data_IF_087472596360
#
_entry.id   IF_087472596360
#
_cell.length_a   1.000
_cell.length_b   1.000
_cell.length_c   1.000
_cell.angle_alpha   90.00
_cell.angle_beta   90.00
_cell.angle_gamma   90.00
#
_symmetry.space_group_name_H-M   'P 1'
#
loop_
_entity.id
_entity.type
_entity.pdbx_description
1 polymer ?
#
# COMPACT_ATOMS: atom_id res chain seq x y z
N UNK A 1 -28.43 31.70 -8.09
CA UNK A 1 -28.13 30.33 -9.00
C UNK A 1 -27.19 28.82 -8.31
N UNK A 2 -28.14 28.40 -7.40
CA UNK A 2 -27.41 27.40 -6.87
C UNK A 2 -26.81 25.95 -7.28
N UNK A 3 -26.43 25.60 -7.98
CA UNK A 3 -26.37 24.44 -9.08
C UNK A 3 -25.79 23.18 -8.32
N UNK A 4 -26.79 22.86 -7.41
CA UNK A 4 -26.94 21.27 -6.83
C UNK A 4 -26.54 20.09 -7.76
N UNK A 5 -25.03 20.20 -7.70
CA UNK A 5 -24.37 19.06 -8.75
C UNK A 5 -25.61 17.81 -7.92
N UNK A 6 -25.76 17.02 -9.12
CA UNK A 6 -26.86 16.21 -8.51
C UNK A 6 -25.44 14.70 -8.05
N UNK A 7 -26.11 13.93 -7.17
CA UNK A 7 -25.93 13.20 -5.99
C UNK A 7 -26.19 11.85 -6.56
N UNK A 8 -25.80 11.59 -7.79
CA UNK A 8 -27.07 10.66 -8.61
C UNK A 8 -25.26 9.20 -8.98
N UNK A 9 -23.83 9.47 -8.86
CA UNK A 9 -22.76 9.04 -9.02
C UNK A 9 -21.81 8.26 -8.15
N UNK A 10 -22.11 8.86 -6.91
CA UNK A 10 -21.07 8.30 -6.17
C UNK A 10 -21.55 7.22 -5.02
N UNK A 11 -21.73 5.88 -4.84
CA UNK A 11 -21.30 4.71 -4.17
C UNK A 11 -20.63 5.12 -3.34
N UNK A 12 -20.64 4.77 -2.07
CA UNK A 12 -20.46 4.37 -0.31
C UNK A 12 -19.55 3.25 -1.32
N UNK A 13 -18.01 3.70 -1.14
CA UNK A 13 -16.97 2.26 -0.89
C UNK A 13 -17.10 1.53 0.61
N UNK A 14 -17.01 1.77 1.34
CA UNK A 14 -16.80 1.47 2.55
C UNK A 14 -17.88 0.72 2.98
N UNK A 15 -17.40 -0.57 3.57
CA UNK A 15 -19.04 -1.52 4.23
C UNK A 15 -19.34 -0.95 5.30
N UNK A 16 -20.60 -0.81 5.67
CA UNK A 16 -21.09 -0.33 6.91
C UNK A 16 -20.95 -1.16 8.44
N UNK A 17 -20.17 -2.28 8.06
CA UNK A 17 -19.85 -2.92 9.37
C UNK A 17 -18.47 -2.99 9.23
N UNK A 18 -18.03 -1.99 8.72
CA UNK A 18 -16.00 -1.70 8.75
C UNK A 18 -16.05 -0.26 9.54
N UNK A 19 -15.24 0.06 10.70
CA UNK A 19 -15.15 0.84 11.67
C UNK A 19 -13.71 1.53 11.27
N UNK A 20 -13.91 2.95 10.96
CA UNK A 20 -12.31 3.60 11.46
C UNK A 20 -12.29 3.57 13.02
N UNK A 21 -11.33 2.98 13.41
CA UNK A 21 -11.42 3.36 14.69
C UNK A 21 -10.57 4.62 15.18
N UNK A 22 -9.10 4.75 14.24
CA UNK A 22 -8.09 6.14 14.41
C UNK A 22 -7.38 5.58 13.51
N UNK A 23 -6.69 7.08 13.38
CA UNK A 23 -5.48 7.27 12.30
C UNK A 23 -4.47 7.85 13.20
N UNK A 24 -3.14 7.38 12.93
CA UNK A 24 -2.36 8.00 13.50
C UNK A 24 -1.05 8.34 12.52
N UNK A 25 -0.54 9.46 12.39
CA UNK A 25 0.82 9.69 11.83
C UNK A 25 2.44 9.36 12.04
N UNK A 26 2.98 8.96 11.73
CA UNK A 26 4.66 8.58 11.79
C UNK A 26 5.50 9.80 11.23
N UNK A 27 5.97 10.81 11.76
CA UNK A 27 6.46 12.05 10.74
C UNK A 27 7.63 11.63 10.41
N UNK A 28 8.39 10.95 10.79
CA UNK A 28 9.90 10.49 10.91
C UNK A 28 10.04 9.06 9.15
N UNK A 29 8.62 8.74 9.15
CA UNK A 29 8.70 7.50 8.03
C UNK A 29 7.35 8.53 7.12
N UNK A 30 6.98 10.15 7.44
CA UNK A 30 6.00 10.28 6.07
C UNK A 30 5.34 9.51 5.83
N UNK A 31 4.79 8.60 7.26
CA UNK A 31 3.65 7.42 6.87
C UNK A 31 2.10 7.89 7.57
N UNK A 32 0.97 7.79 6.57
CA UNK A 32 -0.46 7.85 7.87
C UNK A 32 -0.53 6.26 8.16
N UNK A 33 -0.84 6.05 9.65
CA UNK A 33 -1.20 4.55 9.73
C UNK A 33 -2.76 4.28 10.19
N UNK A 34 -3.57 4.20 9.32
CA UNK A 34 -5.28 3.59 8.80
C UNK A 34 -5.53 2.32 10.29
N UNK A 35 -6.07 2.66 11.26
CA UNK A 35 -6.56 1.56 11.99
C UNK A 35 -8.04 1.52 11.61
N UNK A 36 -8.17 0.04 11.02
CA UNK A 36 -9.79 -0.49 11.26
C UNK A 36 -9.59 -1.61 12.16
N UNK A 37 -11.58 -1.40 12.27
CA UNK A 37 -11.67 -2.48 13.38
C UNK A 37 -11.68 -4.05 12.00
N UNK A 38 -11.92 -5.04 13.23
CA UNK A 38 -12.14 -6.73 12.60
C UNK A 38 -12.48 -7.11 11.07
N UNK A 39 -13.61 -6.00 11.46
CA UNK A 39 -14.69 -6.64 10.07
C UNK A 39 -14.11 -6.08 8.77
N UNK A 40 -13.04 -5.42 8.45
CA UNK A 40 -11.98 -5.25 7.81
C UNK A 40 -11.59 -6.46 6.66
N UNK A 41 -10.60 -7.27 7.97
CA UNK A 41 -10.31 -8.91 6.90
C UNK A 41 -11.07 -9.50 6.82
N UNK A 42 -12.37 -9.26 7.09
CA UNK A 42 -13.70 -9.93 6.50
C UNK A 42 -14.18 -9.34 5.04
N UNK A 43 -13.51 -8.54 4.27
CA UNK A 43 -13.92 -7.75 3.27
C UNK A 43 -13.42 -8.49 2.35
N UNK A 44 -14.07 -8.50 0.68
CA UNK A 44 -13.75 -9.52 -0.33
C UNK A 44 -12.46 -8.20 -0.80
N UNK A 45 -11.90 -9.30 -1.56
CA UNK A 45 -10.51 -7.94 -2.25
C UNK A 45 -10.74 -6.80 -2.73
N UNK A 46 -11.81 -6.93 -3.85
CA UNK A 46 -12.31 -5.86 -4.69
C UNK A 46 -12.39 -4.43 -3.78
N UNK A 47 -12.82 -4.81 -2.59
CA UNK A 47 -13.50 -3.76 -1.85
C UNK A 47 -12.46 -3.45 -0.92
N UNK A 48 -11.37 -4.40 -0.13
CA UNK A 48 -9.95 -3.85 0.11
C UNK A 48 -9.37 -2.97 -0.42
N UNK A 49 -9.30 -3.27 -2.04
CA UNK A 49 -8.47 -2.52 -2.81
C UNK A 49 -9.02 -0.89 -3.56
N UNK A 50 -10.52 -1.12 -2.93
CA UNK A 50 -11.29 0.29 -3.67
C UNK A 50 -10.79 1.09 -2.56
N UNK A 51 -11.30 0.74 -1.74
CA UNK A 51 -11.14 1.31 -0.49
C UNK A 51 -9.56 1.82 0.17
N UNK A 52 -8.56 1.24 -0.09
CA UNK A 52 -7.42 1.42 0.27
C UNK A 52 -6.88 2.30 -0.87
N UNK A 53 -7.04 1.93 -2.44
CA UNK A 53 -6.88 3.12 -3.10
C UNK A 53 -7.28 4.61 -2.99
N UNK A 54 -8.79 4.67 -2.49
CA UNK A 54 -9.34 5.77 -2.52
C UNK A 54 -8.34 6.46 -1.14
N UNK A 55 -8.50 5.87 -0.18
CA UNK A 55 -7.62 6.26 1.23
C UNK A 55 -6.49 7.28 0.67
N UNK A 56 -5.12 6.20 0.30
CA UNK A 56 -4.25 6.66 -0.45
C UNK A 56 -4.21 8.12 -1.07
N UNK A 57 -5.28 7.84 -1.89
CA UNK A 57 -4.92 9.07 -3.23
C UNK A 57 -5.71 10.16 -2.28
N UNK A 58 -6.09 9.96 -1.30
CA UNK A 58 -6.62 10.98 -0.32
C UNK A 58 -5.54 11.72 0.12
N UNK A 59 -5.09 10.80 1.67
CA UNK A 59 -4.00 11.28 2.60
C UNK A 59 -3.06 11.64 1.73
N UNK A 60 -2.49 11.04 0.30
CA UNK A 60 -0.76 11.99 0.14
C UNK A 60 -1.18 12.92 -0.72
N UNK A 61 -2.35 13.37 -0.90
CA UNK A 61 -2.63 14.94 -1.37
C UNK A 61 -2.40 15.94 0.52
N UNK A 62 -1.90 14.93 1.45
CA UNK A 62 -1.43 16.03 2.20
C UNK A 62 -0.03 16.25 2.78
N UNK A 63 0.33 17.46 2.83
CA UNK A 63 1.85 17.57 2.20
C UNK A 63 2.31 16.73 3.86
N UNK A 64 3.62 16.13 3.41
CA UNK A 64 4.02 15.61 4.48
C UNK A 64 3.79 13.69 4.76
N UNK A 65 2.86 13.53 3.63
CA UNK A 65 2.15 11.78 3.99
C UNK A 65 2.45 11.38 2.35
N UNK A 66 3.70 10.51 2.79
CA UNK A 66 4.00 10.13 1.27
C UNK A 66 3.57 8.34 0.97
N UNK A 67 3.50 7.85 2.34
CA UNK A 67 2.62 6.54 2.75
C UNK A 67 1.59 6.25 3.52
N UNK A 68 1.16 5.12 3.34
CA UNK A 68 0.10 5.05 4.07
C UNK A 68 -0.13 3.51 4.32
N UNK A 69 -0.43 2.92 6.13
CA UNK A 69 -0.43 1.56 6.40
C UNK A 69 -1.57 1.53 6.66
N UNK A 70 -2.27 0.38 6.59
CA UNK A 70 -3.06 -0.35 7.24
C UNK A 70 -3.04 -1.36 8.23
N UNK A 71 -4.12 -1.07 8.99
CA UNK A 71 -4.30 -2.24 10.34
C UNK A 71 -5.57 -2.46 10.49
N UNK A 72 -5.97 -3.94 10.83
CA UNK A 72 -6.85 -4.23 11.58
C UNK A 72 -6.57 -4.99 12.92
N UNK A 73 -7.61 -5.10 13.57
CA UNK A 73 -7.70 -5.93 14.97
C UNK A 73 -6.52 -5.74 15.56
N UNK A 74 -5.77 -4.45 15.16
CA UNK A 74 -4.79 -3.81 15.95
C UNK A 74 -3.15 -4.61 15.72
N UNK A 75 -2.96 -5.53 14.27
CA UNK A 75 -2.16 -6.27 13.59
C UNK A 75 -2.00 -5.10 12.06
N UNK A 76 -0.63 -5.37 11.20
CA UNK A 76 -0.99 -5.32 10.20
C UNK A 76 -2.30 -5.95 9.18
N UNK A 77 -2.78 -5.19 8.59
CA UNK A 77 -4.03 -5.70 7.73
C UNK A 77 -3.52 -6.66 6.72
N UNK A 78 -4.52 -7.95 6.06
CA UNK A 78 -3.79 -8.76 5.35
C UNK A 78 -5.12 -9.29 4.26
N UNK A 79 -4.75 -9.57 3.13
CA UNK A 79 -6.11 -10.15 2.26
C UNK A 79 -6.12 -11.29 2.65
N UNK A 80 -7.16 -12.09 2.35
CA UNK A 80 -7.81 -13.13 2.50
C UNK A 80 -7.18 -14.52 2.21
N UNK A 81 -5.76 -14.05 1.49
CA UNK A 81 -4.66 -15.11 1.58
C UNK A 81 -3.51 -15.20 2.72
N UNK A 82 -3.91 -14.03 3.01
CA UNK A 82 -2.92 -14.12 4.60
C UNK A 82 -1.70 -12.98 4.32
N UNK A 83 -1.27 -12.83 3.06
CA UNK A 83 -0.55 -11.57 2.71
C UNK A 83 -0.46 -10.44 3.15
N UNK A 84 0.51 -10.28 4.18
CA UNK A 84 0.44 -8.34 4.65
C UNK A 84 0.07 -7.51 3.34
N UNK A 85 -0.80 -6.48 4.10
CA UNK A 85 -0.66 -4.96 3.46
C UNK A 85 -0.23 -4.02 3.31
N UNK A 86 1.00 -3.89 2.44
CA UNK A 86 2.41 -3.44 2.63
C UNK A 86 2.34 -1.87 3.14
N UNK A 87 3.24 -0.85 3.10
CA UNK A 87 2.95 0.64 2.85
C UNK A 87 2.86 0.69 1.38
N UNK A 88 1.47 1.79 1.28
CA UNK A 88 1.02 1.72 -0.20
C UNK A 88 1.59 3.68 -0.24
N UNK A 89 1.76 3.91 -1.44
CA UNK A 89 1.99 5.15 -1.81
C UNK A 89 1.13 5.18 -3.30
N UNK A 90 1.03 6.98 -3.57
CA UNK A 90 0.73 7.01 -4.63
C UNK A 90 1.34 6.55 -6.26
N UNK A 91 2.29 6.23 -6.03
CA UNK A 91 2.89 5.31 -6.94
C UNK A 91 2.83 3.91 -7.07
N UNK A 92 2.39 3.35 -6.09
CA UNK A 92 1.91 2.44 -6.08
C UNK A 92 -0.13 2.16 -6.51
N UNK A 93 -0.51 3.53 -7.17
CA UNK A 93 -1.81 3.30 -7.33
C UNK A 93 -1.60 4.32 -8.83
N UNK A 94 -0.77 4.98 -9.58
CA UNK A 94 -1.01 5.51 -10.51
C UNK A 94 -0.42 4.38 -11.84
N UNK A 95 -1.67 4.30 -12.70
CA UNK A 95 -1.82 4.59 -14.18
C UNK A 95 -2.04 5.69 -14.99
N UNK A 96 -1.27 6.73 -15.44
CA UNK A 96 -1.40 8.08 -16.05
C UNK A 96 -2.22 7.59 -16.73
N UNK A 97 -3.14 7.06 -17.23
CA UNK A 97 -4.29 6.91 -17.90
C UNK A 97 -6.03 6.58 -17.56
N UNK A 98 -7.28 7.48 -17.65
CA UNK A 98 -7.99 7.93 -17.61
C UNK A 98 -9.05 6.31 -17.60
N UNK A 99 -7.84 5.14 -17.49
CA UNK A 99 -8.77 3.83 -18.14
C UNK A 99 -8.19 3.08 -16.23
N UNK A 100 -8.20 3.83 -15.59
CA UNK A 100 -7.50 3.23 -14.34
C UNK A 100 -7.24 1.90 -13.59
N UNK A 101 -8.94 1.58 -13.29
CA UNK A 101 -9.36 0.70 -12.69
C UNK A 101 -8.96 -1.36 -13.02
N UNK A 102 -9.41 -0.98 -14.76
CA UNK A 102 -8.99 -1.83 -15.10
C UNK A 102 -7.97 -3.09 -15.19
N UNK A 103 -6.60 -2.38 -14.98
CA UNK A 103 -5.32 -2.09 -14.90
C UNK A 103 -4.26 -2.54 -13.75
N UNK A 104 -4.55 -2.15 -13.00
CA UNK A 104 -4.50 -2.72 -11.38
C UNK A 104 -3.85 -3.85 -11.33
N UNK A 105 -3.15 -5.20 -11.13
CA UNK A 105 -2.91 -6.81 -10.70
C UNK A 105 -2.43 -6.66 -9.26
N UNK A 106 -2.88 -7.53 -8.19
CA UNK A 106 -2.33 -7.08 -7.35
C UNK A 106 -1.33 -8.70 -7.42
N UNK A 107 -0.37 -8.12 -6.48
CA UNK A 107 1.25 -9.64 -6.80
C UNK A 107 1.68 -9.63 -5.19
N UNK A 108 1.71 -10.93 -5.02
CA UNK A 108 2.42 -11.13 -4.21
C UNK A 108 3.76 -11.22 -4.56
N UNK A 109 4.81 -10.23 -3.55
CA UNK A 109 6.25 -10.30 -3.57
C UNK A 109 6.74 -11.66 -2.41
N UNK A 110 8.02 -12.04 -2.71
CA UNK A 110 8.91 -12.05 -1.93
C UNK A 110 9.87 -11.33 -2.04
N UNK A 111 10.12 -10.41 -0.41
CA UNK A 111 11.06 -9.63 -0.43
C UNK A 111 12.03 -10.56 0.70
N UNK A 112 13.44 -10.21 0.89
CA UNK A 112 14.31 -10.89 1.52
C UNK A 112 14.59 -9.55 2.89
N UNK A 113 14.47 -9.40 3.65
CA UNK A 113 15.35 -8.73 4.44
C UNK A 113 15.72 -8.70 5.40
N UNK A 114 16.78 -8.35 6.07
CA UNK A 114 18.00 -8.79 7.25
C UNK A 114 17.48 -9.15 8.30
N UNK A 115 17.94 -10.26 9.32
CA UNK A 115 17.28 -10.12 10.51
C UNK A 115 17.53 -8.75 11.35
N UNK A 116 17.53 -9.11 12.95
CA UNK A 116 18.09 -8.78 13.86
C UNK A 116 19.67 -8.38 14.35
N UNK A 117 20.37 -9.18 13.47
CA UNK A 117 21.55 -9.40 13.51
C UNK A 117 22.03 -8.91 12.44
N UNK A 118 21.68 -8.74 11.32
CA UNK A 118 22.61 -8.70 9.92
C UNK A 118 22.68 -10.02 9.33
N UNK A 119 22.78 -11.22 10.36
CA UNK A 119 23.09 -12.25 9.28
C UNK A 119 22.26 -13.39 8.33
N UNK A 120 21.74 -13.23 8.60
CA UNK A 120 20.64 -13.93 7.99
C UNK A 120 19.68 -13.30 6.71
N UNK A 121 18.90 -13.58 5.68
CA UNK A 121 18.18 -13.50 5.68
C UNK A 121 16.67 -13.66 5.53
N UNK A 122 15.38 -12.97 6.07
CA UNK A 122 14.35 -13.41 5.98
C UNK A 122 13.39 -13.31 4.63
N UNK A 123 12.83 -14.15 4.61
CA UNK A 123 11.32 -13.78 3.66
C UNK A 123 10.35 -13.47 3.98
N UNK A 124 9.76 -12.09 3.24
CA UNK A 124 8.80 -11.41 4.21
C UNK A 124 7.64 -11.16 2.86
N UNK A 125 6.31 -12.29 2.44
CA UNK A 125 5.72 -12.31 1.54
C UNK A 125 4.80 -10.30 1.62
N UNK A 126 4.94 -9.96 0.77
CA UNK A 126 4.04 -8.49 0.58
C UNK A 126 3.03 -8.41 -0.79
N UNK A 127 2.01 -8.57 -0.55
CA UNK A 127 0.70 -8.08 -1.50
C UNK A 127 1.00 -6.51 -1.90
N UNK A 128 1.46 -6.48 -3.22
CA UNK A 128 1.18 -5.07 -3.60
C UNK A 128 0.56 -4.44 -5.07
N UNK A 129 0.03 -3.65 -4.61
CA UNK A 129 -0.60 -3.18 -6.24
C UNK A 129 0.18 -2.75 -7.07
N UNK A 130 -0.08 -3.07 -8.33
CA UNK A 130 0.83 -2.45 -9.27
C UNK A 130 0.29 -2.48 -10.23
N UNK A 131 0.95 -1.48 -11.49
CA UNK A 131 -0.23 -0.94 -13.00
C UNK A 131 0.93 -1.95 -13.70
N UNK A 132 0.43 -2.38 -14.57
CA UNK A 132 0.88 -3.45 -15.68
C UNK A 132 2.08 -2.56 -16.64
N UNK A 133 1.60 -0.96 -16.43
CA UNK A 133 2.73 -0.25 -17.44
C UNK A 133 3.87 -0.50 -16.52
N UNK A 134 4.20 -0.38 -15.23
CA UNK A 134 4.91 -0.53 -14.49
C UNK A 134 6.07 -1.81 -14.23
N UNK A 135 7.53 -2.17 -14.58
CA UNK A 135 7.98 -3.30 -14.86
C UNK A 135 8.23 -4.03 -13.05
N UNK A 136 7.71 -5.20 -12.99
CA UNK A 136 8.11 -5.76 -11.81
C UNK A 136 9.33 -5.66 -11.18
N UNK A 137 10.26 -5.84 -11.99
CA UNK A 137 11.52 -5.31 -11.42
C UNK A 137 11.84 -4.25 -10.53
N UNK A 138 11.66 -3.26 -11.63
CA UNK A 138 11.62 -1.84 -11.02
C UNK A 138 10.94 -1.83 -9.37
N UNK A 139 9.68 -2.54 -9.26
CA UNK A 139 8.80 -2.13 -7.81
C UNK A 139 9.39 -2.68 -7.28
N UNK A 140 9.87 -3.93 -7.42
CA UNK A 140 11.04 -4.74 -6.45
C UNK A 140 12.06 -4.46 -5.31
N UNK A 141 12.75 -3.39 -6.17
CA UNK A 141 14.10 -2.74 -5.90
C UNK A 141 13.02 -1.99 -5.34
N UNK A 142 12.89 -0.29 -5.73
CA UNK A 142 11.45 0.54 -5.17
C UNK A 142 11.29 -0.28 -3.50
N UNK A 143 10.64 -1.02 -3.56
CA UNK A 143 10.09 -1.88 -2.00
C UNK A 143 11.53 -1.87 -1.12
N UNK A 144 12.29 -3.08 -2.09
CA UNK A 144 13.26 -3.11 -1.05
C UNK A 144 13.96 -1.83 -0.13
N UNK A 145 14.10 -0.64 -1.55
CA UNK A 145 14.57 0.58 -0.93
C UNK A 145 14.13 1.19 -0.07
N UNK A 146 12.78 1.10 -0.17
CA UNK A 146 11.52 1.53 0.87
C UNK A 146 11.80 0.75 2.91
N UNK A 147 11.97 -0.40 2.36
CA UNK A 147 12.17 -0.99 3.58
C UNK A 147 11.10 -1.81 3.99
N UNK A 148 11.50 -2.95 5.00
CA UNK A 148 10.33 -3.56 5.51
C UNK A 148 9.25 -2.26 6.74
N UNK A 149 7.74 -2.78 6.02
CA UNK A 149 6.82 -2.68 7.40
C UNK A 149 7.15 -3.22 8.50
N UNK A 150 8.00 -4.41 8.86
CA UNK A 150 7.56 -5.32 10.07
C UNK A 150 9.17 -4.68 10.67
N UNK A 151 8.74 -4.37 11.78
CA UNK A 151 9.91 -3.87 12.66
C UNK A 151 10.45 -5.25 13.20
N UNK A 152 10.70 -6.61 12.79
CA UNK A 152 11.07 -7.49 13.49
C UNK A 152 12.52 -7.75 12.49
N UNK A 153 12.45 -7.44 10.99
CA UNK A 153 13.03 -6.90 10.09
C UNK A 153 14.07 -5.84 9.94
N UNK A 154 15.22 -6.30 9.51
CA UNK A 154 15.86 -4.44 8.78
C UNK A 154 15.98 -4.66 7.17
N UNK A 155 15.95 -3.32 6.32
CA UNK A 155 15.82 -3.18 5.28
C UNK A 155 17.32 -3.76 4.80
N UNK A 156 17.38 -4.27 3.36
CA UNK A 156 18.86 -4.74 3.11
C UNK A 156 19.09 -4.13 2.47
N UNK A 157 18.89 -2.61 1.58
CA UNK A 157 19.18 -1.76 0.76
C UNK A 157 19.20 -0.21 1.68
N UNK A 158 19.89 0.68 2.05
CA UNK A 158 19.92 1.66 2.50
C UNK A 158 18.63 3.05 2.05
N UNK A 159 18.07 3.29 2.80
CA UNK A 159 16.93 3.72 2.30
C UNK A 159 17.40 5.46 2.04
N UNK A 160 18.01 5.95 1.50
CA UNK A 160 18.69 6.96 0.63
C UNK A 160 18.91 6.85 -0.42
N UNK A 161 18.79 5.43 -0.92
CA UNK A 161 19.25 5.01 -2.52
C UNK A 161 18.10 5.63 -3.36
N UNK A 162 18.42 6.13 -4.65
CA UNK A 162 17.53 6.23 -5.38
C UNK A 162 18.02 5.36 -6.89
N UNK A 163 16.62 4.95 -7.49
CA UNK A 163 16.78 3.59 -8.45
C UNK A 163 17.03 4.55 -9.43
N UNK A 164 17.95 5.28 -10.33
CA UNK A 164 18.42 5.79 -11.31
C UNK A 164 17.55 5.26 -12.72
N UNK A 165 17.90 4.06 -13.27
CA UNK A 165 17.15 3.08 -14.02
C UNK A 165 17.50 1.86 -13.74
N UNK A 166 17.03 0.72 -14.45
CA UNK A 166 16.48 -0.58 -14.28
C UNK A 166 16.33 -1.05 -15.86
N UNK A 167 17.32 -2.23 -16.46
CA UNK A 167 17.22 -2.64 -17.67
C UNK A 167 16.93 -4.58 -17.26
N UNK A 168 16.08 -4.87 -18.25
CA UNK A 168 16.41 -6.66 -17.93
C UNK A 168 17.03 -6.93 -19.41
N UNK A 169 17.87 -7.72 -19.19
CA UNK A 169 18.42 -8.21 -20.63
C UNK A 169 18.21 -9.92 -20.74
N UNK A 170 17.27 -10.10 -21.61
CA UNK A 170 17.03 -12.00 -21.91
C UNK A 170 18.03 -12.79 -22.36
#
# INVERSE_FOLDING_TARGET
>A
MNTRQKKEDCEVIKPEQVRLDHVTFDSSKSTANIYFSREYNECDNSVKLLLNAGIVKMLTQINGVSYVQFYADGSVAEYPDGTQIGLLSMEDLVDDSNEAMGNIEWKNLNLYYADKLGDKLVKTSVAVAYSKNVSLEKMVVERLIKGPSDTSVYATLPTDLKLLNISVSN
#
